data_IF_766229307331
#
_entry.id   IF_766229307331
#
_cell.length_a   1.000
_cell.length_b   1.000
_cell.length_c   1.000
_cell.angle_alpha   90.00
_cell.angle_beta   90.00
_cell.angle_gamma   90.00
#
_symmetry.space_group_name_H-M   'P 1'
#
loop_
_entity.id
_entity.type
_entity.pdbx_description
1 polymer ?
#
# COMPACT_ATOMS: atom_id res chain seq x y z
N UNK A 1 -1.54 0.15 12.52
CA UNK A 1 -0.37 -1.31 12.75
C UNK A 1 0.21 -0.35 14.51
N UNK A 2 -1.35 0.74 14.62
CA UNK A 2 -0.16 1.41 15.93
C UNK A 2 0.03 0.39 17.09
N UNK A 3 -0.65 -0.93 17.30
CA UNK A 3 -0.28 -1.72 18.28
C UNK A 3 0.79 -2.70 18.03
N UNK A 4 1.59 -2.87 17.06
CA UNK A 4 2.51 -3.52 16.33
C UNK A 4 3.44 -2.57 16.30
N UNK A 5 3.69 -1.46 15.42
CA UNK A 5 4.37 -0.56 14.92
C UNK A 5 4.17 0.83 15.61
N UNK A 6 4.12 1.39 16.54
CA UNK A 6 4.37 2.97 16.33
C UNK A 6 4.52 4.08 15.68
N UNK A 7 4.17 5.37 15.74
CA UNK A 7 5.02 5.90 15.37
C UNK A 7 6.31 6.87 15.88
N UNK A 8 7.33 6.74 15.03
CA UNK A 8 8.53 6.96 15.99
C UNK A 8 9.40 5.60 16.40
N UNK A 9 9.12 4.43 15.82
CA UNK A 9 9.66 3.28 15.54
C UNK A 9 10.63 3.14 14.73
N UNK A 10 11.92 2.72 14.75
CA UNK A 10 12.94 2.68 14.08
C UNK A 10 13.15 0.97 13.76
N UNK A 11 12.91 0.59 12.77
CA UNK A 11 12.92 -0.73 12.44
C UNK A 11 14.10 -1.63 11.55
N UNK A 12 14.37 -2.48 12.29
CA UNK A 12 15.23 -3.47 11.37
C UNK A 12 14.33 -4.07 9.90
N UNK A 13 15.18 -4.20 8.91
CA UNK A 13 14.06 -4.87 7.87
C UNK A 13 14.78 -5.80 7.29
N UNK A 14 14.26 -6.84 7.05
CA UNK A 14 14.80 -7.89 5.99
C UNK A 14 14.73 -7.44 4.65
N UNK A 15 15.42 -7.01 3.90
CA UNK A 15 15.68 -6.94 2.42
C UNK A 15 15.40 -8.18 1.33
N UNK A 16 16.64 -8.79 2.26
CA UNK A 16 17.20 -10.45 1.26
C UNK A 16 15.55 -10.81 0.80
N UNK A 17 14.57 -11.33 1.70
CA UNK A 17 13.27 -12.20 1.45
C UNK A 17 12.62 -11.63 -0.15
N UNK A 18 12.66 -10.41 -0.14
CA UNK A 18 12.01 -9.82 -1.15
C UNK A 18 12.99 -9.25 -2.62
N UNK A 19 14.33 -9.68 -2.19
CA UNK A 19 15.25 -9.14 -3.40
C UNK A 19 15.86 -7.76 -2.71
N UNK A 20 17.12 -7.60 -2.06
CA UNK A 20 18.00 -6.68 -1.77
C UNK A 20 18.04 -5.77 -2.76
N UNK A 21 17.82 -4.70 -2.46
CA UNK A 21 18.05 -3.35 -3.73
C UNK A 21 19.22 -2.24 -3.34
N UNK A 22 19.52 -1.59 -4.12
CA UNK A 22 20.54 -0.57 -3.64
C UNK A 22 19.50 0.95 -2.92
N UNK A 23 20.42 1.40 -2.08
CA UNK A 23 19.35 2.97 -1.85
C UNK A 23 19.09 3.65 -2.90
N UNK A 24 17.83 4.23 -2.73
CA UNK A 24 17.26 5.03 -4.39
C UNK A 24 17.90 6.50 -4.17
N UNK A 25 18.18 7.02 -2.57
CA UNK A 25 19.28 8.16 -2.36
C UNK A 25 20.12 7.97 -1.00
N UNK A 26 21.17 8.99 -1.30
CA UNK A 26 22.34 9.10 -0.46
C UNK A 26 21.62 9.58 0.46
N UNK A 27 21.58 8.92 1.89
CA UNK A 27 20.98 9.53 2.83
C UNK A 27 21.72 11.05 3.74
N UNK A 28 20.84 11.73 3.96
CA UNK A 28 21.54 12.79 4.24
C UNK A 28 21.86 13.88 2.99
N UNK A 29 21.76 13.73 2.01
CA UNK A 29 22.21 14.32 0.71
C UNK A 29 21.14 14.18 0.03
N UNK A 30 19.67 13.64 0.11
CA UNK A 30 18.97 13.23 -0.83
C UNK A 30 19.13 13.88 -2.69
N UNK A 31 20.60 12.78 -3.24
CA UNK A 31 21.00 12.52 -4.19
C UNK A 31 20.74 11.66 -4.31
N UNK A 32 20.19 11.36 -5.53
CA UNK A 32 19.48 10.09 -6.41
C UNK A 32 20.32 9.19 -7.14
N UNK A 33 19.92 7.68 -6.76
CA UNK A 33 21.45 6.53 -7.28
C UNK A 33 20.69 5.70 -8.05
N UNK A 34 21.01 5.15 -8.84
CA UNK A 34 20.31 4.12 -9.79
C UNK A 34 19.86 3.46 -8.40
N UNK A 35 18.65 2.54 -9.05
CA UNK A 35 17.81 2.13 -8.48
C UNK A 35 18.25 0.28 -9.30
N UNK A 36 18.43 -0.46 -8.23
CA UNK A 36 18.69 -1.84 -8.60
C UNK A 36 18.18 -2.75 -7.94
N UNK A 37 17.27 -3.86 -8.41
CA UNK A 37 16.73 -5.04 -7.30
C UNK A 37 17.27 -5.92 -7.87
N UNK A 38 17.57 -7.21 -6.69
CA UNK A 38 18.01 -8.48 -7.09
C UNK A 38 16.47 -8.88 -7.10
N UNK A 39 16.32 -10.77 -7.75
CA UNK A 39 15.20 -11.21 -7.39
C UNK A 39 15.34 -12.00 -5.97
N UNK A 40 13.86 -12.10 -5.46
CA UNK A 40 14.13 -11.95 -3.86
C UNK A 40 13.54 -14.01 -3.60
N UNK A 41 14.03 -14.35 -2.31
CA UNK A 41 13.85 -15.39 -2.86
C UNK A 41 12.01 -16.01 -2.14
N UNK A 42 11.76 -14.81 -2.16
CA UNK A 42 9.99 -15.05 -2.00
C UNK A 42 9.08 -14.10 -2.56
N UNK A 43 8.15 -14.68 -3.12
CA UNK A 43 7.07 -13.28 -3.60
C UNK A 43 6.08 -12.57 -1.79
N UNK A 44 5.72 -11.70 -1.86
CA UNK A 44 4.60 -11.39 -0.80
C UNK A 44 3.57 -12.23 -0.97
N UNK A 45 3.16 -12.67 0.04
CA UNK A 45 2.11 -13.35 0.88
C UNK A 45 1.30 -13.15 1.83
N UNK A 46 -0.08 -13.56 1.33
CA UNK A 46 -1.18 -13.00 2.39
C UNK A 46 -0.94 -13.08 3.91
N UNK A 47 -0.79 -12.52 4.59
CA UNK A 47 -0.52 -12.26 5.93
C UNK A 47 0.74 -11.90 6.65
N UNK A 48 1.62 -11.79 4.99
CA UNK A 48 2.91 -10.88 5.88
C UNK A 48 3.02 -9.52 6.11
N UNK A 49 3.94 -8.91 6.85
CA UNK A 49 3.72 -7.60 6.95
C UNK A 49 5.32 -6.78 6.44
N UNK A 50 4.96 -6.35 5.03
CA UNK A 50 5.89 -5.82 4.17
C UNK A 50 6.20 -4.20 4.27
N UNK A 51 6.84 -3.97 4.51
CA UNK A 51 7.81 -2.47 3.60
C UNK A 51 8.11 -2.77 2.70
N UNK A 52 7.64 -1.15 1.80
CA UNK A 52 7.38 -0.96 0.41
C UNK A 52 7.37 0.61 0.19
N UNK A 53 8.02 0.61 -0.78
CA UNK A 53 7.69 2.45 -1.58
C UNK A 53 6.61 2.53 -1.99
N UNK A 54 5.84 3.70 -1.52
CA UNK A 54 4.41 4.11 -1.97
C UNK A 54 4.66 4.44 -3.21
N UNK A 55 3.60 4.14 -3.66
CA UNK A 55 3.56 4.02 -5.18
C UNK A 55 2.78 5.44 -5.52
N UNK A 56 2.82 6.09 -4.70
CA UNK A 56 1.46 7.45 -5.15
C UNK A 56 0.51 7.38 -4.15
N UNK A 57 -0.36 8.89 -4.16
CA UNK A 57 -1.47 8.89 -4.20
C UNK A 57 -2.81 8.00 -5.31
N UNK A 58 -3.75 7.86 -4.85
CA UNK A 58 -5.33 7.06 -5.63
C UNK A 58 -4.86 8.12 -7.65
N UNK A 59 -4.61 9.27 -7.23
CA UNK A 59 -4.73 9.68 -8.98
C UNK A 59 -3.20 10.56 -9.19
N UNK A 60 -2.20 9.94 -8.50
CA UNK A 60 -0.83 10.51 -9.06
C UNK A 60 -0.28 9.02 -9.58
N UNK A 61 0.55 9.35 -11.10
CA UNK A 61 0.98 8.32 -11.55
C UNK A 61 2.61 7.59 -10.59
N UNK A 62 2.88 8.58 -10.13
CA UNK A 62 3.69 8.43 -8.97
C UNK A 62 3.75 9.21 -7.63
N UNK A 63 4.56 8.75 -6.65
CA UNK A 63 4.85 9.41 -5.49
C UNK A 63 5.54 10.66 -5.48
N UNK A 64 5.21 12.25 -4.97
CA UNK A 64 6.24 13.28 -5.53
C UNK A 64 7.18 13.07 -4.26
N UNK A 65 7.27 12.19 -3.60
CA UNK A 65 8.55 12.26 -2.12
C UNK A 65 8.63 10.66 -1.86
N UNK A 66 9.77 10.35 -1.92
CA UNK A 66 10.23 9.04 -1.45
C UNK A 66 9.63 8.48 -0.20
N UNK A 67 8.94 7.52 0.23
CA UNK A 67 8.85 7.30 1.46
C UNK A 67 8.33 5.73 1.23
N UNK A 68 8.72 5.17 2.68
CA UNK A 68 8.52 3.66 2.77
C UNK A 68 7.32 3.99 3.87
N UNK A 69 6.35 2.78 3.13
CA UNK A 69 4.82 2.68 3.91
C UNK A 69 5.07 0.93 4.19
N UNK A 70 4.61 0.85 5.24
CA UNK A 70 4.28 -0.58 6.28
C UNK A 70 2.80 -0.45 6.03
N UNK A 71 2.39 -2.04 5.60
CA UNK A 71 1.05 -2.54 5.54
C UNK A 71 0.86 -4.11 5.92
N UNK A 72 0.11 -4.66 5.87
CA UNK A 72 -0.49 -5.99 5.99
C UNK A 72 -0.73 -6.22 4.77
N UNK A 73 0.05 -7.86 4.11
CA UNK A 73 -0.58 -8.43 2.52
C UNK A 73 -2.14 -8.92 3.13
N UNK A 74 -2.88 -8.03 2.59
CA UNK A 74 -4.23 -9.32 2.75
C UNK A 74 -4.69 -9.83 1.41
N UNK A 75 -3.92 -9.60 0.30
CA UNK A 75 -3.89 -10.44 -0.95
C UNK A 75 -3.21 -9.84 -1.92
N UNK A 76 -3.15 -11.01 -2.51
CA UNK A 76 -2.09 -11.01 -3.42
C UNK A 76 -2.15 -11.49 -5.30
N UNK A 77 -1.05 -11.61 -6.33
CA UNK A 77 -1.79 -11.49 -7.35
C UNK A 77 -2.68 -12.60 -7.54
N UNK A 78 -3.75 -12.21 -8.60
CA UNK A 78 -5.04 -13.18 -8.84
C UNK A 78 -5.85 -13.32 -7.77
N UNK A 79 -5.82 -13.07 -6.71
CA UNK A 79 -6.38 -12.69 -5.47
C UNK A 79 -7.80 -12.00 -5.56
N UNK A 80 -9.01 -12.05 -5.31
CA UNK A 80 -10.33 -11.10 -5.30
C UNK A 80 -10.40 -10.81 -3.62
N UNK A 81 -10.20 -9.43 -3.80
CA UNK A 81 -10.46 -8.77 -2.42
C UNK A 81 -12.23 -8.35 -2.34
N UNK A 82 -12.39 -8.16 -1.15
CA UNK A 82 -14.30 -7.84 -0.64
C UNK A 82 -14.29 -7.37 0.66
N UNK A 83 -14.32 -6.34 1.11
CA UNK A 83 -15.02 -6.11 2.39
C UNK A 83 -16.89 -5.28 2.18
N UNK A 84 -16.94 -6.18 3.60
CA UNK A 84 -18.27 -6.29 3.70
C UNK A 84 -18.45 -5.63 4.98
N UNK A 85 -19.24 -4.68 5.49
CA UNK A 85 -19.25 -3.90 6.60
C UNK A 85 -18.10 -3.96 7.61
N UNK A 86 -16.79 -4.06 7.06
CA UNK A 86 -15.85 -3.92 7.53
C UNK A 86 -14.65 -5.07 7.62
N UNK A 87 -15.66 -6.24 7.67
CA UNK A 87 -14.86 -7.58 7.66
C UNK A 87 -14.16 -8.07 5.99
N UNK A 88 -12.95 -8.33 6.03
CA UNK A 88 -12.50 -8.87 4.54
C UNK A 88 -12.12 -10.16 4.75
N UNK A 89 -12.41 -10.01 2.99
CA UNK A 89 -12.60 -11.58 2.39
C UNK A 89 -11.63 -11.70 1.43
N UNK A 90 -11.31 -12.65 1.49
CA UNK A 90 -10.23 -12.97 0.22
C UNK A 90 -10.38 -14.21 -0.68
N UNK A 91 -11.03 -14.18 -1.44
CA UNK A 91 -11.60 -15.60 -2.63
C UNK A 91 -12.92 -16.32 -1.58
N UNK A 92 -13.62 -15.16 -1.16
CA UNK A 92 -14.78 -15.86 -0.73
C UNK A 92 -14.65 -16.07 0.98
N UNK A 93 -13.34 -16.05 1.39
CA UNK A 93 -13.05 -16.73 2.94
C UNK A 93 -12.61 -15.28 3.67
N UNK A 94 -13.28 -15.39 5.13
CA UNK A 94 -13.05 -14.04 5.53
C UNK A 94 -11.46 -14.57 6.27
N UNK A 95 -10.68 -13.22 5.61
CA UNK A 95 -9.07 -12.77 6.53
C UNK A 95 -9.32 -12.08 7.67
N UNK A 96 -9.35 -12.63 8.92
CA UNK A 96 -9.60 -11.99 10.12
C UNK A 96 -8.64 -11.35 10.27
N UNK A 97 -9.51 -10.54 11.54
CA UNK A 97 -8.28 -9.24 11.84
C UNK A 97 -7.48 -9.63 12.62
N UNK A 98 -5.93 -9.13 12.64
CA UNK A 98 -4.70 -9.70 13.10
C UNK A 98 -4.69 -9.60 14.94
N UNK A 99 -3.92 -10.05 15.70
CA UNK A 99 -3.96 -10.02 17.09
C UNK A 99 -4.02 -8.85 17.46
N UNK A 100 -3.68 -7.82 16.90
CA UNK A 100 -3.24 -6.38 17.47
C UNK A 100 -4.09 -5.24 16.12
N UNK A 101 -4.83 -6.01 15.94
CA UNK A 101 -6.05 -5.07 14.76
C UNK A 101 -7.18 -4.44 15.47
N UNK A 102 -7.48 -3.34 14.97
CA UNK A 102 -8.30 -2.79 15.49
C UNK A 102 -9.29 -1.78 14.57
N UNK A 103 -10.64 -2.16 14.75
CA UNK A 103 -11.63 -0.78 14.42
C UNK A 103 -12.46 0.23 15.45
N UNK A 104 -12.11 1.62 14.85
CA UNK A 104 -12.97 2.34 15.59
C UNK A 104 -14.18 2.29 15.85
N UNK A 105 -14.49 2.25 16.85
CA UNK A 105 -15.91 2.46 17.13
C UNK A 105 -17.14 2.92 16.66
N UNK A 106 -16.61 4.58 16.48
CA UNK A 106 -17.56 5.63 16.37
C UNK A 106 -17.54 6.06 14.70
N UNK A 107 -16.44 5.51 13.78
CA UNK A 107 -16.15 5.95 12.32
C UNK A 107 -17.65 5.71 11.55
N UNK A 108 -18.42 6.22 10.98
CA UNK A 108 -19.38 6.41 9.84
C UNK A 108 -18.79 6.61 8.54
N UNK A 109 -18.95 6.08 7.77
CA UNK A 109 -19.21 6.04 6.50
C UNK A 109 -20.01 7.55 5.83
N UNK A 110 -19.12 8.00 4.84
CA UNK A 110 -20.30 9.27 4.51
C UNK A 110 -20.22 8.89 3.26
N UNK A 111 -21.14 10.11 2.39
CA UNK A 111 -21.10 9.58 1.18
C UNK A 111 -19.66 10.17 -0.19
N UNK A 112 -19.01 11.15 0.73
CA UNK A 112 -17.41 11.38 0.50
C UNK A 112 -16.84 10.67 0.34
N UNK A 113 -16.55 9.33 1.50
CA UNK A 113 -16.05 8.26 0.93
C UNK A 113 -15.66 7.51 -0.17
N UNK A 114 -16.72 7.37 -1.09
CA UNK A 114 -16.86 6.69 -2.43
C UNK A 114 -15.57 7.62 -3.61
N UNK A 115 -15.78 9.06 -3.38
CA UNK A 115 -14.88 9.69 -3.83
C UNK A 115 -13.43 9.35 -3.47
N UNK A 116 -13.33 8.74 -2.67
CA UNK A 116 -11.67 8.52 -1.74
C UNK A 116 -11.11 7.37 -2.02
N UNK A 117 -11.85 6.34 -2.39
CA UNK A 117 -11.25 5.13 -2.73
C UNK A 117 -11.06 4.75 -4.12
N UNK A 118 -10.18 3.60 -3.97
CA UNK A 118 -9.24 3.38 -5.22
C UNK A 118 -10.70 2.07 -6.01
N UNK A 119 -10.42 1.57 -7.03
CA UNK A 119 -10.66 2.65 -8.11
C UNK A 119 -11.38 3.83 -8.05
N UNK A 120 -11.10 4.89 -9.31
CA UNK A 120 -11.90 5.42 -9.08
C UNK A 120 -12.90 5.58 -9.96
N UNK A 121 -14.34 5.95 -9.36
CA UNK A 121 -15.62 5.77 -10.11
C UNK A 121 -16.34 4.20 -9.97
N UNK A 122 -15.15 2.85 -9.27
CA UNK A 122 -15.72 2.21 -8.86
C UNK A 122 -17.10 2.28 -7.59
N UNK A 123 -17.69 2.82 -6.98
CA UNK A 123 -18.33 3.50 -5.90
C UNK A 123 -18.33 3.14 -4.97
N UNK A 124 -17.25 2.02 -4.37
CA UNK A 124 -16.34 1.66 -3.44
C UNK A 124 -16.54 2.52 -1.92
N UNK A 125 -16.52 2.09 -0.65
CA UNK A 125 -16.02 2.86 0.57
C UNK A 125 -15.29 1.91 1.07
N UNK A 126 -14.51 2.26 1.74
CA UNK A 126 -13.97 1.69 2.94
C UNK A 126 -14.05 0.55 3.79
N UNK A 127 -15.59 0.31 4.53
CA UNK A 127 -16.15 -0.38 4.72
C UNK A 127 -17.33 -1.40 4.00
N UNK A 128 -17.28 -0.97 2.53
CA UNK A 128 -18.01 -2.07 1.43
C UNK A 128 -17.13 -1.67 0.76
N UNK A 129 -16.38 -2.65 0.08
CA UNK A 129 -15.23 -2.59 -0.87
C UNK A 129 -15.14 -3.69 -1.68
N UNK A 130 -15.39 -3.35 -3.25
CA UNK A 130 -14.83 -4.87 -4.13
C UNK A 130 -16.16 -5.55 -4.39
N UNK A 131 -16.20 -6.75 -5.22
CA UNK A 131 -15.03 -7.48 -4.77
C UNK A 131 -14.40 -6.82 -6.25
N UNK A 132 -12.66 -7.09 -5.70
CA UNK A 132 -11.75 -6.80 -6.72
C UNK A 132 -10.61 -7.29 -6.76
N UNK A 133 -10.50 -7.88 -7.86
CA UNK A 133 -8.87 -8.63 -8.35
C UNK A 133 -8.07 -7.93 -8.54
N UNK A 134 -7.33 -8.56 -7.81
CA UNK A 134 -5.59 -8.11 -7.47
C UNK A 134 -4.92 -8.66 -9.04
N UNK A 135 -4.33 -7.80 -9.67
CA UNK A 135 -3.59 -7.79 -11.13
C UNK A 135 -2.47 -8.94 -10.86
N UNK A 136 -2.78 -10.05 -11.91
CA UNK A 136 -1.37 -10.50 -11.93
C UNK A 136 -0.87 -10.62 -13.84
N UNK A 137 0.43 -10.63 -13.62
CA UNK A 137 1.38 -10.61 -14.72
C UNK A 137 0.47 -11.39 -15.56
N UNK A 138 -0.30 -11.01 -17.15
CA UNK A 138 -1.08 -11.53 -18.21
C UNK A 138 -1.97 -11.64 -17.81
N UNK A 139 -2.50 -11.25 -16.94
CA UNK A 139 -4.33 -10.86 -16.81
C UNK A 139 -4.52 -10.07 -17.87
N UNK A 140 -5.68 -10.03 -18.44
CA UNK A 140 -5.95 -8.92 -19.60
C UNK A 140 -7.78 -8.38 -18.93
N UNK A 141 -7.34 -7.34 -19.39
CA UNK A 141 -8.05 -6.16 -18.41
C UNK A 141 -8.93 -5.88 -19.62
N UNK A 142 -10.29 -5.91 -19.54
CA UNK A 142 -11.23 -5.68 -20.66
C UNK A 142 -11.59 -4.06 -20.26
N UNK A 143 -11.63 -3.04 -21.23
CA UNK A 143 -11.70 -1.76 -21.14
C UNK A 143 -13.01 -1.26 -22.34
N UNK A 144 -13.51 -0.28 -21.23
CA UNK A 144 -14.89 -0.29 -21.80
C UNK A 144 -15.06 1.53 -22.06
N UNK A 145 -15.27 2.78 -22.58
CA UNK A 145 -16.22 3.61 -21.80
C UNK A 145 -16.53 3.93 -20.59
N UNK A 146 -17.12 2.66 -19.62
CA UNK A 146 -17.73 2.86 -18.83
C UNK A 146 -16.74 2.57 -17.83
N UNK A 147 -15.55 1.71 -18.22
CA UNK A 147 -14.88 1.49 -16.63
C UNK A 147 -13.60 2.07 -17.14
N UNK A 148 -13.03 3.18 -17.61
CA UNK A 148 -11.77 3.00 -18.16
C UNK A 148 -11.30 3.70 -16.68
N UNK A 149 -11.46 5.19 -16.43
CA UNK A 149 -11.32 5.59 -15.31
C UNK A 149 -10.94 4.84 -14.12
N UNK A 150 -11.46 3.74 -14.00
CA UNK A 150 -10.97 2.75 -13.06
C UNK A 150 -9.61 2.10 -13.39
N UNK A 151 -8.90 2.19 -14.76
CA UNK A 151 -7.50 1.49 -14.82
C UNK A 151 -6.95 2.50 -15.23
N UNK A 152 -7.50 4.03 -15.80
CA UNK A 152 -6.49 5.04 -15.97
C UNK A 152 -4.99 5.15 -15.22
N UNK A 153 -5.16 5.15 -13.55
CA UNK A 153 -3.94 5.34 -13.17
C UNK A 153 -3.28 4.45 -13.07
N UNK A 154 -3.76 2.84 -12.79
CA UNK A 154 -3.16 1.71 -12.99
C UNK A 154 -2.24 1.65 -14.10
N UNK A 155 -3.01 1.29 -15.05
CA UNK A 155 -2.14 1.59 -16.86
C UNK A 155 -1.33 2.63 -16.67
N UNK A 156 -1.34 3.60 -16.35
CA UNK A 156 0.05 4.93 -16.15
C UNK A 156 0.59 4.06 -15.50
N UNK A 157 0.30 3.75 -13.95
CA UNK A 157 1.61 3.93 -13.04
C UNK A 157 2.35 2.43 -14.20
N UNK A 158 2.30 1.74 -15.15
CA UNK A 158 2.21 0.49 -16.00
C UNK A 158 3.67 1.23 -16.65
N UNK A 159 3.90 2.30 -16.57
CA UNK A 159 4.16 3.33 -17.79
C UNK A 159 3.93 3.42 -19.18
N UNK A 160 2.67 3.01 -19.00
CA UNK A 160 1.88 3.92 -20.57
C UNK A 160 1.14 5.43 -20.25
N UNK A 161 1.07 5.47 -21.52
CA UNK A 161 -0.02 6.79 -21.70
C UNK A 161 -1.88 6.35 -21.95
N UNK A 162 -3.22 6.72 -21.39
CA UNK A 162 -3.47 6.20 -21.36
C UNK A 162 -4.54 7.90 -21.13
N UNK A 163 -5.79 7.79 -22.36
CA UNK A 163 -6.59 8.64 -22.80
C UNK A 163 -8.04 8.17 -23.30
N UNK A 164 -9.10 9.37 -23.13
CA UNK A 164 -10.08 8.47 -23.63
C UNK A 164 -10.69 9.75 -24.52
N UNK A 165 -11.42 9.29 -25.65
CA UNK A 165 -11.77 10.14 -26.73
C UNK A 165 -13.22 10.39 -26.88
N UNK A 166 -14.02 10.20 -25.99
CA UNK A 166 -15.54 10.05 -25.86
C UNK A 166 -15.73 8.91 -26.39
N UNK A 167 -15.37 7.93 -27.25
CA UNK A 167 -15.68 6.67 -27.54
C UNK A 167 -14.86 5.72 -27.39
N UNK A 168 -13.87 6.03 -27.71
CA UNK A 168 -12.84 4.69 -27.33
C UNK A 168 -11.62 5.19 -26.34
N UNK A 169 -11.31 4.10 -25.50
CA UNK A 169 -10.03 3.82 -24.81
C UNK A 169 -8.76 4.18 -25.66
N UNK A 170 -7.97 5.12 -25.69
CA UNK A 170 -6.79 4.63 -26.55
C UNK A 170 -5.25 4.60 -25.20
N UNK A 171 -4.74 3.72 -25.46
CA UNK A 171 -3.25 3.63 -25.10
C UNK A 171 -2.25 3.53 -25.71
N UNK A 172 -1.13 4.54 -25.27
CA UNK A 172 0.09 4.45 -26.42
C UNK A 172 -0.13 5.24 -28.01
N UNK A 173 -1.24 5.94 -27.88
CA UNK A 173 -1.61 6.27 -29.01
C UNK A 173 -2.53 5.24 -30.07
N UNK A 174 -3.10 4.58 -29.19
CA UNK A 174 -3.65 3.36 -30.31
C UNK A 174 -5.48 2.69 -29.42
N UNK A 175 -6.22 3.02 -30.57
CA UNK A 175 -7.39 2.67 -29.78
C UNK A 175 -7.58 1.35 -29.48
N UNK A 176 -7.83 0.64 -27.99
CA UNK A 176 -7.64 -0.42 -27.61
C UNK A 176 -8.85 -1.21 -26.67
N UNK A 177 -9.22 -1.95 -26.89
CA UNK A 177 -10.42 -2.69 -25.97
C UNK A 177 -9.67 -3.58 -24.46
N UNK A 178 -8.24 -4.25 -24.52
CA UNK A 178 -8.09 -4.86 -23.54
C UNK A 178 -6.41 -4.00 -23.33
N UNK A 179 -5.86 -4.55 -21.98
CA UNK A 179 -5.21 -4.65 -21.67
C UNK A 179 -4.24 -5.99 -20.83
N UNK A 180 -2.84 -5.93 -21.48
CA UNK A 180 -2.29 -7.20 -20.67
C UNK A 180 -1.28 -6.50 -19.43
N UNK A 181 -1.61 -7.18 -17.84
CA UNK A 181 -1.04 -6.70 -16.97
C UNK A 181 0.76 -6.86 -17.10
N UNK A 182 0.97 -6.00 -16.76
CA UNK A 182 2.84 -6.13 -17.13
C UNK A 182 3.46 -6.61 -15.76
N UNK A 183 2.72 -6.56 -14.70
CA UNK A 183 3.71 -7.05 -13.50
C UNK A 183 2.53 -7.86 -12.00
N UNK A 184 3.11 -8.45 -11.03
CA UNK A 184 2.55 -9.02 -9.91
C UNK A 184 2.37 -7.81 -9.07
N UNK A 185 0.82 -8.02 -8.30
CA UNK A 185 0.48 -6.87 -7.54
C UNK A 185 0.10 -7.31 -6.33
N UNK A 186 0.09 -6.61 -4.94
CA UNK A 186 -0.69 -7.24 -4.02
C UNK A 186 -1.52 -6.11 -3.27
N UNK A 187 -1.79 -6.18 -2.08
CA UNK A 187 -3.12 -5.10 -1.67
C UNK A 187 -2.68 -5.23 -0.10
N UNK A 188 -2.25 -4.16 0.38
CA UNK A 188 -1.82 -3.75 1.92
C UNK A 188 -2.97 -3.28 2.41
N UNK A 189 -3.24 -3.68 3.69
CA UNK A 189 -4.67 -3.04 4.42
C UNK A 189 -3.23 -2.64 5.45
N UNK A 190 -3.83 -1.96 6.77
CA UNK A 190 -3.43 -1.43 8.03
C UNK A 190 -4.03 -2.16 8.78
N UNK A 191 -3.27 -2.60 9.93
CA UNK A 191 -3.80 -3.54 11.24
C UNK A 191 -4.86 -2.73 11.55
N UNK A 192 -4.78 -1.36 11.81
CA UNK A 192 -6.15 -0.32 12.38
C UNK A 192 -6.92 0.11 10.92
N UNK A 193 -7.98 -0.70 11.10
CA UNK A 193 -8.74 -0.52 9.81
C UNK A 193 -9.34 0.53 9.28
N UNK A 194 -9.68 1.26 9.96
CA UNK A 194 -10.59 3.10 10.52
C UNK A 194 -8.92 4.04 9.97
N UNK A 195 -8.39 3.92 10.62
CA UNK A 195 -7.31 5.08 10.68
C UNK A 195 -5.89 4.64 9.66
N UNK A 196 -6.03 4.32 8.52
CA UNK A 196 -5.16 3.47 7.71
C UNK A 196 -5.09 4.32 6.60
N UNK A 197 -3.84 4.81 5.78
CA UNK A 197 -4.05 5.40 4.49
C UNK A 197 -3.08 3.60 3.64
N UNK A 198 -4.08 2.92 2.89
CA UNK A 198 -3.81 1.95 2.62
C UNK A 198 -4.39 2.27 1.22
N UNK A 199 -3.73 -0.08 0.73
CA UNK A 199 -4.78 0.14 -0.76
C UNK A 199 -6.33 0.44 -1.04
N UNK A 200 -6.75 0.21 0.02
CA UNK A 200 -8.24 0.77 -0.13
C UNK A 200 -8.72 2.15 -1.40
N UNK A 201 -7.30 2.95 -0.75
CA UNK A 201 -7.33 4.45 -1.00
C UNK A 201 -6.13 4.95 -2.08
N UNK A 202 -5.04 4.12 -1.94
CA UNK A 202 -3.81 4.40 -3.38
C UNK A 202 -3.31 3.30 -4.04
N UNK A 203 -4.69 2.59 -4.07
CA UNK A 203 -4.47 1.19 -4.85
C UNK A 203 -3.25 -0.23 -4.63
N UNK A 204 -3.03 -0.57 -6.21
CA UNK A 204 -2.12 -1.95 -6.12
C UNK A 204 -0.73 -1.50 -5.60
N UNK A 205 -0.23 -2.51 -5.23
CA UNK A 205 1.09 -2.48 -4.51
C UNK A 205 2.08 -3.55 -5.31
N UNK A 206 2.90 -2.51 -6.86
CA UNK A 206 3.65 -3.94 -7.46
C UNK A 206 4.54 -4.64 -6.56
N UNK A 207 5.26 -5.80 -6.54
CA UNK A 207 5.61 -6.78 -6.08
C UNK A 207 7.26 -5.84 -6.08
N UNK A 208 8.02 -5.44 -7.27
CA UNK A 208 9.06 -4.41 -6.84
C UNK A 208 9.15 -3.49 -6.27
N UNK A 209 8.47 -2.88 -5.89
CA UNK A 209 7.93 -2.11 -4.48
C UNK A 209 8.19 -2.53 -3.06
N UNK A 210 8.26 -3.67 -3.58
CA UNK A 210 8.19 -4.91 -1.49
C UNK A 210 9.99 -4.89 -1.65
N UNK A 211 10.09 -4.43 -0.69
CA UNK A 211 11.40 -3.81 -0.11
C UNK A 211 11.69 -4.94 0.72
N UNK A 212 10.69 -5.67 1.95
CA UNK A 212 11.48 -6.26 3.16
C UNK A 212 9.97 -6.41 3.89
N UNK A 213 10.67 -6.96 4.97
CA UNK A 213 9.29 -7.37 6.04
C UNK A 213 10.48 -7.28 7.09
N UNK A 214 9.58 -6.25 8.00
CA UNK A 214 10.21 -5.79 9.41
C UNK A 214 10.38 -6.98 10.48
N UNK A 215 11.23 -6.71 10.93
CA UNK A 215 12.03 -7.94 12.01
C UNK A 215 12.20 -7.21 13.52
N UNK A 216 12.47 -6.30 14.03
CA UNK A 216 12.49 -5.58 15.50
C UNK A 216 12.64 -4.31 15.33
N UNK A 217 12.09 -3.95 16.13
CA UNK A 217 12.16 -2.20 16.72
C UNK A 217 13.42 -1.96 17.84
N UNK A 218 14.91 -1.27 16.69
CA UNK A 218 15.82 -1.44 17.49
C UNK A 218 16.04 0.02 18.09
N UNK A 219 15.44 1.12 17.93
CA UNK A 219 14.65 2.18 18.19
C UNK A 219 13.66 2.81 18.69
N UNK A 220 12.68 3.52 19.97
CA UNK A 220 11.56 4.15 19.59
C UNK A 220 11.75 5.62 20.04
N UNK A 221 11.61 6.63 19.10
CA UNK A 221 11.53 8.10 19.80
C UNK A 221 9.80 8.66 19.15
N UNK A 222 9.18 9.05 20.31
CA UNK A 222 8.04 9.46 20.11
C UNK A 222 7.92 11.23 19.20
N UNK A 223 7.24 11.42 18.43
CA UNK A 223 7.29 12.30 17.94
C UNK A 223 6.75 14.09 18.38
N UNK A 224 5.76 13.03 19.33
CA UNK A 224 4.76 14.21 19.87
C UNK A 224 4.39 13.52 21.63
N UNK A 225 3.82 14.44 21.91
CA UNK A 225 3.25 14.49 23.23
C UNK A 225 1.80 13.79 23.80
N UNK A 226 1.68 14.14 24.62
CA UNK A 226 0.11 13.58 24.91
C UNK A 226 -1.03 14.35 24.13
N UNK A 227 -0.66 15.93 24.50
CA UNK A 227 -1.66 16.93 23.30
C UNK A 227 -1.02 17.04 22.20
N UNK A 228 -0.59 16.45 21.36
CA UNK A 228 -0.16 16.44 19.91
C UNK A 228 0.60 17.18 19.66
N UNK A 229 1.42 17.78 20.83
CA UNK A 229 2.89 18.91 20.30
C UNK A 229 3.79 18.25 20.32
N UNK A 230 4.20 18.82 18.92
CA UNK A 230 5.30 17.98 18.54
C UNK A 230 6.67 18.27 19.52
N UNK A 231 7.56 17.15 19.43
CA UNK A 231 8.48 16.73 20.24
C UNK A 231 9.77 17.87 19.49
N UNK A 232 10.79 18.17 20.04
CA UNK A 232 12.28 18.51 19.61
C UNK A 232 12.88 17.26 20.01
N UNK A 233 14.08 17.34 18.74
CA UNK A 233 15.14 16.16 19.07
C UNK A 233 15.37 15.98 20.39
N UNK A 234 15.75 16.82 21.35
CA UNK A 234 16.08 16.38 22.65
C UNK A 234 15.23 16.04 23.41
N UNK A 235 13.81 16.32 23.04
CA UNK A 235 12.80 15.96 24.30
C UNK A 235 12.71 14.58 23.30
N UNK A 236 12.99 14.06 22.11
CA UNK A 236 12.36 12.98 22.18
C UNK A 236 13.31 11.61 22.29
N UNK A 237 14.84 12.40 22.62
CA UNK A 237 15.60 11.41 22.84
C UNK A 237 14.87 10.94 24.34
N UNK A 238 14.65 12.17 25.14
CA UNK A 238 14.31 11.74 26.60
C UNK A 238 13.15 10.86 26.98
N UNK A 239 12.41 11.27 25.94
CA UNK A 239 10.95 10.72 26.10
C UNK A 239 11.37 9.02 25.01
N UNK A 240 12.38 8.19 24.91
CA UNK A 240 12.44 7.18 24.05
C UNK A 240 11.73 6.12 24.86
N UNK A 241 11.41 5.09 24.25
CA UNK A 241 10.55 3.72 24.55
C UNK A 241 11.32 2.88 24.44
N UNK A 242 11.69 2.94 25.63
CA UNK A 242 12.75 1.92 25.94
C UNK A 242 12.52 0.22 26.41
N UNK A 243 11.30 0.33 26.72
CA UNK A 243 10.13 -1.27 26.43
C UNK A 243 9.72 -1.43 25.05
N UNK A 244 10.00 -0.65 24.29
CA UNK A 244 9.88 -0.81 22.80
C UNK A 244 10.86 -1.74 22.32
N UNK A 245 12.25 -1.33 22.38
CA UNK A 245 13.44 -1.51 21.99
C UNK A 245 13.47 -3.32 22.39
N UNK A 246 13.56 -4.36 21.47
CA UNK A 246 13.74 -5.40 20.79
C UNK A 246 12.36 -6.28 20.70
N UNK A 247 11.19 -5.49 20.61
CA UNK A 247 9.91 -5.88 20.45
C UNK A 247 9.96 -6.57 18.66
N UNK A 248 9.52 -7.67 18.67
CA UNK A 248 9.70 -8.82 17.37
C UNK A 248 8.47 -8.17 16.52
N UNK A 249 8.67 -8.13 15.39
CA UNK A 249 7.11 -7.48 14.21
C UNK A 249 7.01 -8.91 13.93
N UNK A 250 5.37 -9.59 13.97
CA UNK A 250 5.08 -10.79 13.49
C UNK A 250 3.70 -10.68 12.60
#
# INVERSE_FOLDING_TARGET
MENTVMTGDFLFVNKFLYGPSTPQVIPFLNIPLPFYKTPGIKDPKQGDVIVFIFPGNRDEEKSKEFQYYLKRCVATAGDTIQVINKRVFVNGVEFGLPEHGRYEPFQRETQYDKFRTFPVGAGFTPNNYGPLRIPKIGDEITLTPQNWRQWEMFIKREGHTMTFDGTNVIIDSKPTTKYNVLRNYCFGMGDNRDNSLDSRFFGFIPFENVVGTPMIVYMSLPDKDEFERPYTLFERIMHMRFERIGKIIL
#
